data_IF_474220467760
#
_entry.id   IF_474220467760
#
_cell.length_a   1.000
_cell.length_b   1.000
_cell.length_c   1.000
_cell.angle_alpha   90.00
_cell.angle_beta   90.00
_cell.angle_gamma   90.00
#
_symmetry.space_group_name_H-M   'P 1'
#
loop_
_entity.id
_entity.type
_entity.pdbx_description
1 polymer ?
#
# COMPACT_ATOMS: atom_id res chain seq x y z
N UNK A 1 -15.57 35.70 36.86
CA UNK A 1 -16.55 36.63 37.07
C UNK A 1 -17.56 36.11 38.72
N UNK A 2 -18.40 35.34 37.96
CA UNK A 2 -19.19 34.31 39.62
C UNK A 2 -19.08 33.49 40.10
N UNK A 3 -17.60 33.23 39.91
CA UNK A 3 -17.25 31.97 40.60
C UNK A 3 -16.20 32.81 41.90
N UNK A 4 -15.81 34.07 41.92
CA UNK A 4 -14.84 34.82 42.77
C UNK A 4 -15.99 35.41 43.57
N UNK A 5 -17.18 35.55 43.18
CA UNK A 5 -17.84 36.20 44.43
C UNK A 5 -18.56 35.15 45.29
N UNK A 6 -18.89 34.24 44.81
CA UNK A 6 -19.07 32.88 45.72
C UNK A 6 -18.02 32.23 46.68
N UNK A 7 -16.72 32.80 46.50
CA UNK A 7 -15.85 32.30 47.37
C UNK A 7 -15.21 33.37 48.39
N UNK A 8 -15.93 33.90 48.83
CA UNK A 8 -15.74 35.18 50.16
C UNK A 8 -17.03 35.89 50.60
N UNK A 9 -17.53 34.80 51.36
CA UNK A 9 -18.38 35.52 52.21
C UNK A 9 -18.70 34.28 54.15
N UNK A 10 -17.99 35.24 54.36
CA UNK A 10 -17.93 34.50 55.89
C UNK A 10 -19.26 34.32 56.82
N UNK A 11 -20.51 34.19 55.90
CA UNK A 11 -21.66 32.86 56.33
C UNK A 11 -21.25 31.61 56.75
N UNK A 12 -21.89 31.55 57.93
CA UNK A 12 -21.29 29.99 58.50
C UNK A 12 -22.86 29.17 57.67
N UNK A 13 -23.75 29.84 57.19
CA UNK A 13 -24.57 29.18 56.46
C UNK A 13 -24.43 28.88 54.93
N UNK A 14 -23.41 29.33 55.09
CA UNK A 14 -23.07 28.99 53.17
C UNK A 14 -22.19 27.56 53.13
N UNK A 15 -21.48 27.54 54.13
CA UNK A 15 -20.97 26.16 53.72
C UNK A 15 -22.02 24.64 53.54
N UNK A 16 -22.68 25.03 53.94
CA UNK A 16 -23.53 23.54 53.98
C UNK A 16 -24.17 23.61 52.69
N UNK A 17 -24.71 25.05 52.35
CA UNK A 17 -25.29 25.36 50.73
C UNK A 17 -24.55 24.99 49.50
N UNK A 18 -23.37 25.52 50.04
CA UNK A 18 -21.91 24.59 48.66
C UNK A 18 -21.82 23.46 49.16
N UNK A 19 -21.57 22.39 50.01
CA UNK A 19 -21.75 21.10 49.56
C UNK A 19 -23.00 20.79 49.04
N UNK A 20 -24.72 21.12 49.62
CA UNK A 20 -25.44 20.52 48.54
C UNK A 20 -24.97 20.59 47.19
N UNK A 21 -24.85 22.08 46.90
CA UNK A 21 -24.65 22.56 45.57
C UNK A 21 -23.32 21.44 44.57
N UNK A 22 -22.23 21.11 45.74
CA UNK A 22 -21.22 20.57 44.95
C UNK A 22 -21.63 18.79 44.50
N UNK A 23 -22.69 18.57 46.05
CA UNK A 23 -23.49 17.37 45.32
C UNK A 23 -23.95 16.81 44.08
N UNK A 24 -24.93 17.72 43.84
CA UNK A 24 -25.79 17.79 43.15
C UNK A 24 -24.98 18.20 41.44
N UNK A 25 -23.74 18.85 41.37
CA UNK A 25 -23.20 19.23 40.34
C UNK A 25 -21.95 17.70 40.31
N UNK A 26 -21.61 17.21 41.06
CA UNK A 26 -20.95 16.03 41.06
C UNK A 26 -21.70 14.88 40.90
N UNK A 27 -22.85 14.82 40.90
CA UNK A 27 -24.04 13.62 40.30
C UNK A 27 -24.13 13.95 39.27
N UNK A 28 -24.37 15.13 38.28
CA UNK A 28 -25.35 15.36 37.24
C UNK A 28 -24.13 15.91 36.23
N UNK A 29 -22.98 16.19 36.55
CA UNK A 29 -22.37 17.34 35.27
C UNK A 29 -21.27 16.07 35.31
N UNK A 30 -20.30 15.86 34.53
CA UNK A 30 -19.44 14.92 33.67
C UNK A 30 -17.84 15.69 33.75
N UNK A 31 -17.92 15.45 34.82
CA UNK A 31 -16.51 16.48 35.38
C UNK A 31 -15.64 15.24 35.73
N UNK A 32 -14.23 16.01 35.63
CA UNK A 32 -13.29 15.06 35.92
C UNK A 32 -12.71 14.52 37.43
N UNK A 33 -11.97 13.61 37.63
CA UNK A 33 -11.63 13.49 38.81
C UNK A 33 -10.53 14.55 39.06
N UNK A 34 -9.81 14.64 38.14
CA UNK A 34 -8.87 16.44 38.43
C UNK A 34 -9.45 17.38 38.36
N UNK A 35 -10.80 17.56 38.77
CA UNK A 35 -11.66 18.70 38.22
C UNK A 35 -12.15 19.34 39.66
N UNK A 36 -12.16 20.70 39.82
CA UNK A 36 -13.01 21.05 40.52
C UNK A 36 -13.59 22.21 40.57
N UNK A 37 -15.10 22.07 41.64
CA UNK A 37 -16.22 22.84 41.05
C UNK A 37 -16.36 23.32 42.94
N UNK A 38 -16.18 24.76 42.83
CA UNK A 38 -16.28 25.55 44.36
C UNK A 38 -14.94 25.18 45.25
N UNK A 39 -13.85 24.86 44.40
CA UNK A 39 -12.93 24.49 45.53
C UNK A 39 -13.01 23.04 45.55
N UNK A 40 -13.95 22.00 45.50
CA UNK A 40 -14.11 20.87 45.83
C UNK A 40 -13.89 20.12 44.58
N UNK A 41 -13.12 19.13 45.30
CA UNK A 41 -12.80 17.58 44.59
C UNK A 41 -14.03 16.44 44.57
N UNK A 42 -14.29 16.30 43.64
CA UNK A 42 -15.30 15.44 43.52
C UNK A 42 -14.84 13.36 43.81
N UNK A 43 -15.23 13.44 45.01
CA UNK A 43 -13.80 11.35 45.54
C UNK A 43 -13.97 10.26 44.04
N UNK A 44 -14.78 11.04 43.30
CA UNK A 44 -14.84 9.96 42.43
C UNK A 44 -15.59 10.29 41.37
N UNK A 45 -15.22 10.22 40.05
CA UNK A 45 -16.53 10.58 38.56
C UNK A 45 -17.77 9.72 38.64
N UNK A 46 -18.81 9.93 39.21
CA UNK A 46 -19.72 9.69 38.67
C UNK A 46 -20.87 9.52 37.43
N UNK A 47 -20.28 10.83 36.55
CA UNK A 47 -21.07 11.34 35.50
C UNK A 47 -19.72 11.22 34.21
N UNK A 48 -20.10 10.82 33.02
CA UNK A 48 -19.34 10.59 31.74
C UNK A 48 -19.99 11.72 30.67
N UNK A 49 -19.39 12.51 29.66
CA UNK A 49 -19.90 12.95 28.80
C UNK A 49 -19.38 11.69 27.60
N UNK A 50 -19.63 11.61 26.49
CA UNK A 50 -19.08 10.95 25.60
C UNK A 50 -17.55 11.12 25.34
N UNK A 51 -17.50 12.09 25.42
CA UNK A 51 -15.95 13.51 25.16
C UNK A 51 -15.20 12.95 26.13
N UNK A 52 -16.08 12.78 27.68
CA UNK A 52 -14.80 12.89 28.35
C UNK A 52 -14.10 11.34 28.86
N UNK A 53 -15.61 10.21 28.76
CA UNK A 53 -15.26 8.80 27.87
C UNK A 53 -13.97 8.19 27.27
N UNK A 54 -14.50 8.89 26.12
CA UNK A 54 -13.42 8.48 24.52
C UNK A 54 -11.87 8.75 25.34
N UNK A 55 -11.82 10.48 25.77
CA UNK A 55 -10.73 10.39 26.56
C UNK A 55 -10.28 9.45 27.88
N UNK A 56 -11.20 9.52 28.87
CA UNK A 56 -10.36 8.65 29.95
C UNK A 56 -9.88 7.10 29.35
N UNK A 57 -10.85 6.17 28.18
CA UNK A 57 -11.04 5.31 28.13
C UNK A 57 -9.88 5.11 26.83
N UNK A 58 -9.62 6.35 26.07
CA UNK A 58 -8.44 6.13 24.89
C UNK A 58 -9.26 5.73 23.59
N UNK A 59 -10.70 5.95 23.65
CA UNK A 59 -11.47 5.75 22.31
C UNK A 59 -12.23 6.56 21.66
N UNK A 60 -12.34 6.46 20.48
CA UNK A 60 -12.91 7.27 19.40
C UNK A 60 -13.96 7.93 19.67
N UNK A 61 -14.60 9.42 19.74
CA UNK A 61 -15.87 9.79 20.29
C UNK A 61 -17.14 9.08 19.68
N UNK A 62 -16.89 9.22 18.33
CA UNK A 62 -18.03 8.23 17.49
C UNK A 62 -18.15 6.35 17.75
N UNK A 63 -16.98 6.24 18.22
CA UNK A 63 -17.41 4.74 18.37
C UNK A 63 -17.52 4.71 20.18
N UNK A 64 -17.50 5.62 20.91
CA UNK A 64 -18.10 5.55 22.24
C UNK A 64 -19.56 5.83 22.66
N UNK A 65 -19.86 6.72 21.67
CA UNK A 65 -21.92 6.39 21.22
C UNK A 65 -21.94 5.11 20.82
N UNK A 66 -21.41 4.74 19.81
CA UNK A 66 -21.98 3.69 19.35
C UNK A 66 -21.91 2.30 20.59
N UNK A 67 -20.84 2.55 21.09
CA UNK A 67 -21.32 1.36 22.03
C UNK A 67 -22.12 1.78 23.44
N UNK A 68 -22.31 2.91 23.46
CA UNK A 68 -23.46 3.30 24.56
C UNK A 68 -25.29 2.84 24.08
N UNK A 69 -25.09 3.57 22.64
CA UNK A 69 -26.28 2.88 21.97
C UNK A 69 -26.43 1.17 22.05
N UNK A 70 -25.37 0.94 21.58
CA UNK A 70 -25.87 -0.43 21.64
C UNK A 70 -25.71 -1.74 22.91
N UNK A 71 -25.23 -0.73 23.69
CA UNK A 71 -25.24 -1.22 25.41
C UNK A 71 -26.78 -0.83 26.24
N UNK A 72 -27.73 0.27 25.58
CA UNK A 72 -28.82 0.99 25.65
C UNK A 72 -28.75 1.75 26.96
N UNK A 73 -27.93 2.14 26.85
CA UNK A 73 -27.53 3.40 28.06
C UNK A 73 -27.53 4.85 27.35
N UNK A 74 -27.73 5.25 26.15
CA UNK A 74 -28.12 6.41 25.58
C UNK A 74 -29.26 5.87 24.34
N UNK A 75 -30.17 6.73 24.44
CA UNK A 75 -31.26 6.50 23.55
C UNK A 75 -31.05 7.57 22.16
N UNK A 76 -31.90 6.79 21.06
CA UNK A 76 -32.19 7.87 19.96
C UNK A 76 -32.36 9.42 20.44
N UNK A 77 -33.07 9.65 21.36
CA UNK A 77 -33.20 11.04 21.45
C UNK A 77 -31.83 11.94 21.85
N UNK A 78 -30.86 11.18 21.77
CA UNK A 78 -29.37 11.53 22.07
C UNK A 78 -28.71 11.88 21.13
N UNK A 79 -29.68 11.58 19.50
CA UNK A 79 -28.76 11.38 18.37
C UNK A 79 -28.87 12.88 17.84
N UNK A 80 -29.27 14.15 18.06
CA UNK A 80 -28.98 15.72 17.52
C UNK A 80 -28.39 15.95 18.91
N UNK A 81 -28.12 15.77 19.64
CA UNK A 81 -27.33 16.18 20.84
C UNK A 81 -25.49 16.44 20.35
N UNK A 82 -24.89 17.28 20.52
CA UNK A 82 -23.12 17.43 20.59
C UNK A 82 -22.73 16.27 21.87
N UNK A 83 -21.90 15.59 21.58
CA UNK A 83 -21.21 14.24 21.89
C UNK A 83 -20.74 14.86 23.53
N UNK A 84 -20.51 16.28 24.03
CA UNK A 84 -19.84 17.17 24.95
C UNK A 84 -21.54 17.26 25.54
N UNK A 85 -22.60 17.34 25.68
CA UNK A 85 -23.37 17.13 25.89
C UNK A 85 -24.48 16.00 26.33
N UNK A 86 -24.00 14.67 25.94
CA UNK A 86 -24.52 13.75 26.01
C UNK A 86 -23.79 12.64 27.17
N UNK A 87 -24.65 12.34 28.39
CA UNK A 87 -24.38 12.63 29.86
C UNK A 87 -24.59 10.86 30.20
N UNK A 88 -23.56 10.27 30.55
CA UNK A 88 -24.89 8.88 31.39
C UNK A 88 -23.78 8.63 32.87
N UNK A 89 -24.28 7.18 33.24
CA UNK A 89 -23.21 7.42 34.72
C UNK A 89 -21.91 6.74 34.39
N UNK A 90 -21.17 6.51 34.89
CA UNK A 90 -20.14 6.54 35.19
C UNK A 90 -19.57 4.95 35.16
N UNK A 91 -20.16 4.32 35.65
CA UNK A 91 -20.04 2.97 36.17
C UNK A 91 -21.34 2.02 35.05
N UNK A 92 -21.41 2.77 33.84
CA UNK A 92 -22.31 2.04 32.45
C UNK A 92 -21.30 1.63 31.50
N UNK A 93 -20.09 2.11 31.84
CA UNK A 93 -18.55 1.21 30.85
C UNK A 93 -18.07 0.41 31.65
N UNK A 94 -17.67 -0.53 31.23
CA UNK A 94 -17.03 -1.71 31.29
C UNK A 94 -15.41 -1.45 31.69
N UNK A 95 -14.60 -2.35 32.41
CA UNK A 95 -13.48 -2.24 32.37
C UNK A 95 -13.18 -2.16 31.22
N UNK A 96 -11.76 -1.20 31.01
CA UNK A 96 -11.31 -0.53 29.75
C UNK A 96 -10.36 -1.97 28.71
N UNK A 97 -10.26 -2.74 29.46
CA UNK A 97 -9.59 -4.15 28.80
C UNK A 97 -10.98 -4.90 27.81
N UNK A 98 -12.11 -4.88 28.73
CA UNK A 98 -13.57 -5.80 28.32
C UNK A 98 -13.51 -4.55 26.93
N UNK A 99 -13.81 -3.11 26.79
CA UNK A 99 -14.07 -2.64 25.82
C UNK A 99 -13.28 -2.82 24.69
N UNK A 100 -11.51 -2.96 25.24
CA UNK A 100 -10.58 -3.11 23.91
C UNK A 100 -10.92 -4.74 23.44
N UNK A 101 -11.07 -5.75 23.84
CA UNK A 101 -11.19 -6.73 23.75
C UNK A 101 -12.68 -7.13 22.30
N UNK A 102 -13.78 -6.22 22.78
CA UNK A 102 -15.03 -5.91 22.04
C UNK A 102 -14.61 -5.53 20.86
N UNK A 103 -13.63 -4.43 20.65
CA UNK A 103 -12.92 -3.64 19.40
C UNK A 103 -12.37 -4.63 18.52
N UNK A 104 -12.09 -5.53 18.94
CA UNK A 104 -11.33 -6.95 18.11
C UNK A 104 -12.24 -8.13 18.21
N UNK A 105 -13.50 -7.82 17.80
CA UNK A 105 -14.49 -8.49 17.29
C UNK A 105 -15.08 -7.95 16.31
N UNK A 106 -14.53 -8.37 14.95
CA UNK A 106 -15.08 -7.98 13.52
C UNK A 106 -16.09 -8.72 13.28
N UNK A 107 -17.10 -8.58 13.20
CA UNK A 107 -18.71 -8.96 12.29
C UNK A 107 -19.57 -9.54 13.36
N UNK A 108 -19.65 -9.12 14.70
CA UNK A 108 -21.10 -10.17 15.64
C UNK A 108 -21.72 -8.73 15.79
N UNK A 109 -22.56 -8.60 14.97
CA UNK A 109 -24.08 -7.78 15.29
C UNK A 109 -24.46 -7.09 14.39
N UNK A 110 -23.76 -6.62 12.93
CA UNK A 110 -24.29 -6.06 12.84
C UNK A 110 -25.34 -6.38 11.57
N UNK A 111 -26.65 -6.42 11.79
CA UNK A 111 -27.59 -7.07 10.81
C UNK A 111 -26.95 -7.09 9.44
N UNK A 112 -26.95 -8.16 8.94
CA UNK A 112 -26.98 -8.68 7.47
C UNK A 112 -27.19 -7.82 6.65
N UNK A 113 -28.50 -7.51 6.26
CA UNK A 113 -28.95 -6.17 5.85
C UNK A 113 -29.45 -5.11 5.72
N UNK A 114 -28.34 -4.22 5.25
CA UNK A 114 -28.02 -3.43 5.23
C UNK A 114 -27.01 -2.90 4.65
N UNK A 115 -26.99 -1.06 3.69
CA UNK A 115 -25.79 -0.65 3.33
C UNK A 115 -24.56 0.19 4.73
N UNK A 116 -23.41 -0.29 3.91
CA UNK A 116 -22.63 0.08 4.77
C UNK A 116 -21.98 1.26 4.58
N UNK A 117 -20.87 2.05 4.92
CA UNK A 117 -19.83 3.26 5.08
C UNK A 117 -18.82 2.28 4.12
N UNK A 118 -17.74 3.29 3.23
CA UNK A 118 -16.61 2.78 3.23
C UNK A 118 -15.97 2.30 4.06
N UNK A 119 -15.60 2.89 5.48
CA UNK A 119 -14.89 2.04 6.79
C UNK A 119 -15.27 0.98 7.20
N UNK A 120 -16.26 1.14 7.12
CA UNK A 120 -16.93 -0.52 7.35
C UNK A 120 -16.92 -1.59 6.65
N UNK A 121 -17.40 -1.14 5.31
CA UNK A 121 -16.94 -2.03 3.94
C UNK A 121 -15.55 -2.83 4.66
N UNK A 122 -14.35 -1.56 4.26
CA UNK A 122 -13.02 -2.09 4.18
C UNK A 122 -12.74 -2.86 5.53
N UNK A 123 -13.20 -2.62 6.65
CA UNK A 123 -13.09 -3.15 7.77
C UNK A 123 -13.63 -4.48 7.88
N UNK A 124 -14.68 -5.02 7.50
CA UNK A 124 -15.25 -6.62 7.10
C UNK A 124 -14.28 -7.06 6.06
N UNK A 125 -13.71 -6.61 5.11
CA UNK A 125 -12.64 -7.17 4.12
C UNK A 125 -11.45 -6.98 4.88
N UNK A 126 -11.17 -6.27 6.08
CA UNK A 126 -9.74 -6.39 6.63
C UNK A 126 -8.57 -5.53 5.60
N UNK A 127 -9.55 -4.55 4.54
CA UNK A 127 -8.08 -3.75 4.48
C UNK A 127 -7.96 -2.23 4.52
N UNK A 128 -7.67 -1.61 4.62
CA UNK A 128 -7.32 -0.28 4.71
C UNK A 128 -8.67 0.66 4.05
N UNK A 129 -9.18 1.77 4.27
CA UNK A 129 -10.63 2.14 3.58
C UNK A 129 -10.05 2.88 2.24
N UNK A 130 -8.61 3.35 2.49
CA UNK A 130 -7.91 4.20 1.10
C UNK A 130 -8.22 3.22 -0.35
N UNK A 131 -7.83 2.03 0.08
CA UNK A 131 -8.23 0.69 -1.27
C UNK A 131 -9.51 0.49 -1.31
N UNK A 132 -10.60 0.97 -1.06
CA UNK A 132 -11.74 0.70 -1.78
C UNK A 132 -11.94 1.71 -2.71
N UNK A 133 -11.18 2.88 -3.36
CA UNK A 133 -11.05 3.31 -4.35
C UNK A 133 -11.27 2.54 -5.89
N UNK A 134 -12.51 2.49 -6.50
CA UNK A 134 -12.42 1.94 -7.66
C UNK A 134 -13.42 0.92 -7.21
N UNK A 135 -13.91 -0.08 -6.33
CA UNK A 135 -15.11 -0.80 -5.63
C UNK A 135 -16.42 -0.68 -5.86
N UNK A 136 -16.63 0.06 -6.97
CA UNK A 136 -17.82 0.51 -7.57
C UNK A 136 -19.08 -0.86 -7.95
N UNK A 137 -18.50 -1.95 -7.95
CA UNK A 137 -19.31 -2.87 -8.28
C UNK A 137 -19.86 -3.66 -6.69
N UNK A 138 -18.90 -2.75 -5.63
CA UNK A 138 -19.59 -2.82 -4.22
C UNK A 138 -20.60 -2.41 -3.99
N UNK A 139 -20.88 -1.11 -4.52
CA UNK A 139 -21.97 -0.28 -3.95
C UNK A 139 -23.35 -0.76 -3.94
N UNK A 140 -24.00 -0.89 -3.18
CA UNK A 140 -25.44 -0.85 -2.58
C UNK A 140 -26.25 -0.09 -4.04
N UNK A 141 -27.43 -0.17 -4.55
CA UNK A 141 -28.24 0.13 -5.72
C UNK A 141 -28.47 1.56 -5.09
N UNK A 142 -28.47 2.41 -6.31
CA UNK A 142 -28.46 3.71 -5.99
C UNK A 142 -30.19 4.31 -5.47
N UNK A 143 -30.12 4.00 -4.54
CA UNK A 143 -31.31 4.70 -3.46
C UNK A 143 -30.76 5.98 -2.99
N UNK A 144 -31.66 7.09 -3.57
CA UNK A 144 -31.84 8.10 -2.33
C UNK A 144 -30.69 9.50 -2.74
N UNK A 145 -29.60 9.32 -3.61
CA UNK A 145 -28.42 10.47 -3.66
C UNK A 145 -27.37 10.52 -2.79
N UNK A 146 -27.54 9.52 -1.78
CA UNK A 146 -26.66 9.74 -0.43
C UNK A 146 -25.23 9.17 -0.91
N UNK A 147 -24.23 9.67 -0.51
CA UNK A 147 -22.62 8.96 0.06
C UNK A 147 -22.85 7.60 -0.53
N UNK A 148 -21.58 7.65 -1.09
CA UNK A 148 -20.96 5.53 -1.76
C UNK A 148 -21.42 5.04 -0.56
N UNK A 149 -22.35 4.26 -0.44
CA UNK A 149 -22.72 3.05 0.24
C UNK A 149 -22.24 1.82 -0.24
N UNK A 150 -21.89 0.86 0.56
CA UNK A 150 -21.58 -0.40 -0.23
C UNK A 150 -22.40 -1.64 0.50
N UNK A 151 -23.11 -2.47 -0.09
CA UNK A 151 -23.72 -3.46 -0.01
C UNK A 151 -23.05 -4.30 0.59
N UNK A 152 -23.24 -4.73 1.94
CA UNK A 152 -22.99 -5.34 3.00
C UNK A 152 -22.55 -6.92 2.51
N UNK A 153 -23.80 -7.68 2.06
CA UNK A 153 -23.77 -9.00 1.24
C UNK A 153 -23.17 -8.85 -0.17
N UNK A 154 -22.93 -7.98 -0.96
CA UNK A 154 -21.49 -8.06 -2.13
C UNK A 154 -20.18 -8.04 -1.49
N UNK A 155 -20.01 -7.08 -0.51
CA UNK A 155 -18.67 -7.17 0.68
C UNK A 155 -18.44 -8.53 0.89
N UNK A 156 -19.25 -9.06 1.35
CA UNK A 156 -19.35 -10.77 2.39
C UNK A 156 -18.64 -11.94 1.50
N UNK A 157 -19.38 -11.36 0.17
CA UNK A 157 -19.46 -12.30 -0.78
C UNK A 157 -17.82 -12.31 -1.83
N UNK A 158 -17.74 -11.22 -2.10
CA UNK A 158 -16.43 -10.34 -2.45
C UNK A 158 -15.03 -11.33 -1.42
N UNK A 159 -15.33 -10.82 -0.32
CA UNK A 159 -14.44 -11.47 0.81
C UNK A 159 -14.51 -13.18 0.52
N UNK A 160 -15.64 -13.53 0.84
CA UNK A 160 -15.49 -15.11 0.45
C UNK A 160 -15.30 -16.23 -1.15
N UNK A 161 -15.48 -15.21 -1.56
CA UNK A 161 -14.75 -15.42 -2.97
C UNK A 161 -12.88 -15.21 -3.39
N UNK A 162 -12.51 -14.17 -2.68
CA UNK A 162 -11.22 -14.23 -2.60
C UNK A 162 -10.35 -14.97 -1.91
N UNK A 163 -11.23 -15.35 -0.82
CA UNK A 163 -10.71 -16.62 0.57
C UNK A 163 -10.29 -17.76 -0.48
N UNK A 164 -11.19 -18.34 -1.05
CA UNK A 164 -11.64 -19.50 -1.50
C UNK A 164 -10.81 -20.12 -2.05
N UNK A 165 -10.52 -21.80 -1.94
CA UNK A 165 -9.06 -21.85 -2.29
C UNK A 165 -7.87 -21.30 -2.10
N UNK A 166 -7.81 -20.41 -1.18
CA UNK A 166 -6.32 -20.04 -0.89
C UNK A 166 -5.79 -21.47 -0.10
N UNK A 167 -4.56 -21.51 -0.15
CA UNK A 167 -3.54 -22.35 0.49
C UNK A 167 -3.50 -21.71 1.85
N UNK A 168 -3.86 -22.53 3.24
CA UNK A 168 -3.08 -22.07 4.64
C UNK A 168 -1.54 -21.68 4.22
N UNK A 169 -1.01 -21.17 5.47
CA UNK A 169 0.59 -20.54 5.35
C UNK A 169 0.24 -20.35 6.55
N UNK A 170 1.64 -20.85 7.48
CA UNK A 170 1.60 -20.01 9.09
C UNK A 170 2.60 -18.94 8.83
N UNK A 171 3.23 -18.47 7.64
CA UNK A 171 4.36 -17.72 7.65
C UNK A 171 4.51 -17.07 5.75
N UNK A 172 4.64 -15.58 5.95
CA UNK A 172 4.60 -14.96 4.38
C UNK A 172 6.13 -15.31 4.20
N UNK A 173 6.28 -16.00 2.72
CA UNK A 173 7.63 -16.12 2.05
C UNK A 173 7.84 -14.64 1.96
N UNK A 174 9.43 -14.55 1.39
CA UNK A 174 9.63 -12.94 1.14
C UNK A 174 9.36 -12.58 0.00
N UNK A 175 8.74 -13.16 -1.07
CA UNK A 175 8.19 -12.81 -2.23
C UNK A 175 6.69 -12.54 -1.66
N UNK A 176 5.85 -13.18 -1.06
CA UNK A 176 4.85 -13.32 -0.89
C UNK A 176 4.32 -11.92 -0.41
N UNK A 177 2.78 -11.23 -0.58
CA UNK A 177 2.68 -10.02 -0.45
C UNK A 177 1.01 -9.70 -0.41
N UNK A 178 1.04 -8.93 1.20
CA UNK A 178 -0.51 -8.85 1.35
C UNK A 178 -0.64 -7.90 0.55
N UNK A 179 -2.54 -7.76 -0.08
CA UNK A 179 -3.24 -7.16 -1.05
C UNK A 179 -2.80 -5.25 -1.15
N UNK A 180 -2.31 -5.01 0.24
CA UNK A 180 -1.79 -3.32 0.47
C UNK A 180 -0.72 -3.45 0.22
N UNK A 181 0.37 -4.44 0.11
CA UNK A 181 1.58 -4.62 -0.20
C UNK A 181 1.70 -4.42 -1.70
N UNK A 182 1.03 -5.65 -2.27
CA UNK A 182 0.84 -5.53 -3.50
C UNK A 182 0.24 -4.02 -4.25
N UNK A 183 -0.71 -3.37 -4.05
CA UNK A 183 -1.53 -2.51 -4.42
C UNK A 183 -0.19 -1.24 -4.00
N UNK A 184 0.67 -1.61 -3.22
CA UNK A 184 1.92 -0.30 -2.71
C UNK A 184 3.00 -0.39 -3.94
N UNK A 185 3.39 -1.92 -3.82
CA UNK A 185 4.85 -2.44 -4.85
C UNK A 185 4.71 -2.35 -6.00
N UNK A 186 3.32 -2.85 -6.28
CA UNK A 186 2.98 -3.03 -7.80
C UNK A 186 2.26 -1.87 -8.94
N UNK A 187 1.48 -1.22 -7.66
CA UNK A 187 1.00 -0.46 -8.38
C UNK A 187 -0.62 -0.44 -8.74
N UNK A 188 -1.21 -1.65 -8.08
CA UNK A 188 -2.31 -2.18 -8.38
C UNK A 188 -3.27 -1.90 -7.71
N UNK A 189 -4.61 -1.40 -8.49
CA UNK A 189 -5.71 -1.38 -7.42
C UNK A 189 -6.46 -2.29 -7.04
N UNK A 190 -6.75 -2.24 -5.70
CA UNK A 190 -7.50 -3.57 -5.54
C UNK A 190 -8.60 -4.22 -6.29
N UNK A 191 -9.43 -3.32 -6.61
CA UNK A 191 -10.31 -3.55 -7.68
C UNK A 191 -9.64 -4.64 -8.85
N UNK A 192 -8.59 -3.86 -9.44
CA UNK A 192 -7.63 -5.03 -10.29
C UNK A 192 -7.56 -5.83 -9.98
N UNK A 193 -6.69 -6.08 -8.59
CA UNK A 193 -6.70 -7.63 -7.83
C UNK A 193 -7.64 -8.35 -8.16
N UNK A 194 -8.64 -7.88 -7.50
CA UNK A 194 -9.94 -8.54 -7.40
C UNK A 194 -10.71 -8.99 -8.70
N UNK A 195 -10.18 -8.28 -10.27
CA UNK A 195 -10.68 -8.61 -11.77
C UNK A 195 -9.57 -10.06 -11.75
N UNK A 196 -8.43 -9.99 -11.14
CA UNK A 196 -7.26 -10.84 -11.81
C UNK A 196 -7.59 -12.29 -10.97
N UNK A 197 -8.20 -12.19 -9.92
CA UNK A 197 -8.35 -13.47 -9.09
C UNK A 197 -9.63 -14.22 -9.93
N UNK A 198 -10.55 -13.30 -10.18
CA UNK A 198 -12.34 -13.79 -10.75
C UNK A 198 -12.02 -14.07 -12.13
N UNK A 199 -11.14 -13.47 -12.99
CA UNK A 199 -10.73 -13.79 -13.79
C UNK A 199 -9.91 -15.05 -14.36
N UNK A 200 -9.13 -15.59 -13.10
CA UNK A 200 -8.38 -16.99 -13.32
C UNK A 200 -7.05 -17.02 -13.53
N UNK A 201 -6.68 -15.72 -13.48
CA UNK A 201 -5.09 -15.07 -13.55
C UNK A 201 -4.49 -15.13 -12.81
N UNK A 202 -4.59 -14.87 -11.38
CA UNK A 202 -3.75 -15.65 -10.44
C UNK A 202 -3.91 -17.20 -10.08
N UNK A 203 -2.56 -17.57 -10.25
CA UNK A 203 -2.69 -19.30 -10.27
C UNK A 203 -2.66 -19.74 -8.62
N UNK A 204 -2.16 -18.94 -7.66
CA UNK A 204 -1.61 -19.35 -6.39
C UNK A 204 -1.95 -17.36 -5.42
N UNK A 205 -2.35 -18.42 -4.76
CA UNK A 205 -3.22 -17.64 -3.33
C UNK A 205 -3.16 -18.51 -2.11
N UNK A 206 -2.09 -17.28 -1.07
CA UNK A 206 -1.88 -17.96 0.67
C UNK A 206 -2.88 -17.64 1.00
N UNK A 207 -3.16 -17.79 2.46
CA UNK A 207 -3.64 -17.37 3.43
C UNK A 207 -2.89 -17.49 4.84
N UNK A 208 -2.37 -16.30 5.68
CA UNK A 208 -2.27 -16.35 6.70
C UNK A 208 -2.95 -18.00 8.09
N UNK A 209 -2.76 -18.64 8.43
CA UNK A 209 -3.61 -19.73 9.53
C UNK A 209 -4.22 -18.73 10.24
N UNK A 210 -3.50 -17.66 10.83
CA UNK A 210 -4.21 -16.91 11.94
C UNK A 210 -5.21 -15.57 11.35
N UNK A 211 -5.57 -15.97 10.23
CA UNK A 211 -6.39 -14.52 9.87
C UNK A 211 -7.69 -14.65 8.82
N UNK A 212 -8.54 -14.42 9.63
CA UNK A 212 -10.15 -14.57 8.53
C UNK A 212 -10.50 -13.52 7.86
N UNK A 213 -9.71 -12.77 7.64
CA UNK A 213 -9.89 -11.40 6.72
C UNK A 213 -9.12 -11.65 5.67
N UNK A 214 -9.28 -10.92 4.77
CA UNK A 214 -8.18 -10.37 3.39
C UNK A 214 -7.12 -9.35 3.75
N UNK A 215 -6.64 -9.28 5.15
CA UNK A 215 -5.65 -8.87 5.63
C UNK A 215 -4.53 -10.27 5.76
N UNK A 216 -4.80 -11.05 5.70
CA UNK A 216 -4.07 -12.41 5.68
C UNK A 216 -3.82 -13.79 4.28
N UNK A 217 -4.51 -12.61 3.40
CA UNK A 217 -4.38 -12.71 2.32
C UNK A 217 -3.24 -12.84 0.92
N UNK A 218 -2.61 -13.56 0.75
CA UNK A 218 -1.30 -13.38 0.28
C UNK A 218 -1.10 -13.67 -1.23
N UNK A 219 -0.43 -13.05 -2.23
CA UNK A 219 0.28 -13.08 -3.29
C UNK A 219 1.23 -13.35 -4.45
N UNK A 220 1.97 -13.71 -4.92
CA UNK A 220 3.27 -14.02 -4.79
C UNK A 220 3.40 -13.00 -5.74
N UNK A 221 4.79 -12.15 -5.56
CA UNK A 221 5.02 -10.62 -6.08
C UNK A 221 5.42 -11.05 -7.69
N UNK A 222 6.32 -12.59 -8.16
CA UNK A 222 6.31 -12.65 -9.74
C UNK A 222 4.91 -13.08 -10.41
N UNK A 223 4.51 -13.96 -9.95
CA UNK A 223 3.47 -13.45 -10.58
C UNK A 223 2.17 -12.73 -10.93
N UNK A 224 1.57 -12.00 -9.96
CA UNK A 224 1.63 -10.43 -10.10
C UNK A 224 2.42 -9.39 -11.00
N UNK A 225 3.75 -9.63 -11.19
CA UNK A 225 4.55 -8.99 -11.66
C UNK A 225 4.16 -9.53 -13.20
N UNK A 226 3.90 -10.63 -13.43
CA UNK A 226 3.49 -11.54 -15.12
C UNK A 226 2.41 -10.98 -15.47
N UNK A 227 0.91 -11.20 -15.09
CA UNK A 227 0.23 -10.66 -14.98
C UNK A 227 -0.07 -9.16 -14.96
N UNK A 228 0.41 -8.41 -14.66
CA UNK A 228 0.59 -6.98 -14.84
C UNK A 228 1.88 -6.85 -16.14
N UNK A 229 2.48 -7.71 -16.33
CA UNK A 229 3.75 -7.78 -17.37
C UNK A 229 3.54 -8.58 -18.03
N UNK A 230 2.67 -8.84 -18.81
CA UNK A 230 2.67 -10.24 -19.57
C UNK A 230 3.98 -9.66 -20.49
N UNK A 231 4.59 -11.06 -20.91
CA UNK A 231 5.65 -10.94 -21.54
C UNK A 231 5.87 -12.24 -22.94
N UNK A 232 5.81 -12.11 -24.02
CA UNK A 232 5.72 -12.63 -24.99
C UNK A 232 7.47 -14.12 -24.62
N UNK A 233 6.54 -15.14 -25.09
CA UNK A 233 7.68 -15.71 -25.19
C UNK A 233 9.06 -15.62 -25.73
N UNK A 234 10.38 -15.84 -24.93
CA UNK A 234 11.76 -15.08 -25.09
C UNK A 234 11.89 -13.76 -25.06
N UNK A 235 10.82 -12.91 -24.46
CA UNK A 235 10.85 -11.42 -23.97
C UNK A 235 11.33 -11.27 -22.56
N UNK A 236 12.54 -10.27 -22.17
CA UNK A 236 13.38 -9.83 -21.18
C UNK A 236 13.20 -8.69 -20.71
N UNK A 237 12.88 -8.01 -19.73
CA UNK A 237 13.48 -6.64 -19.46
C UNK A 237 15.01 -6.31 -19.78
N UNK A 238 14.96 -4.80 -20.13
CA UNK A 238 16.04 -4.24 -20.71
C UNK A 238 17.16 -4.17 -20.03
N UNK A 239 17.13 -4.21 -18.18
CA UNK A 239 17.95 -4.17 -16.90
C UNK A 239 18.35 -5.85 -17.44
N UNK A 240 17.83 -6.45 -17.20
CA UNK A 240 17.80 -8.45 -17.07
C UNK A 240 19.04 -8.65 -18.12
N UNK A 241 18.22 -8.03 -19.72
CA UNK A 241 19.55 -8.01 -20.75
C UNK A 241 20.49 -7.15 -21.00
N UNK A 242 20.72 -6.19 -19.84
CA UNK A 242 21.96 -5.26 -19.71
C UNK A 242 22.99 -6.24 -18.77
N UNK A 243 22.15 -6.78 -17.57
CA UNK A 243 23.24 -7.75 -16.66
C UNK A 243 23.58 -8.82 -17.54
N UNK A 244 22.55 -9.26 -18.15
CA UNK A 244 23.05 -10.34 -19.39
C UNK A 244 24.66 -10.56 -20.07
N UNK A 245 24.65 -9.10 -20.81
CA UNK A 245 25.61 -8.55 -21.20
C UNK A 245 26.63 -8.11 -20.91
N UNK A 246 26.73 -7.96 -19.74
CA UNK A 246 27.17 -7.08 -18.75
C UNK A 246 27.87 -5.76 -19.16
N UNK A 247 27.02 -5.01 -19.63
CA UNK A 247 26.55 -3.66 -20.03
C UNK A 247 25.89 -2.47 -18.45
N UNK A 248 25.90 -1.23 -18.79
CA UNK A 248 25.54 -0.74 -17.73
C UNK A 248 24.38 -0.32 -18.90
N UNK A 249 22.75 -0.06 -17.93
CA UNK A 249 21.64 -0.12 -18.71
C UNK A 249 21.37 0.73 -19.21
N UNK A 250 22.23 2.10 -19.39
CA UNK A 250 22.71 3.47 -20.27
C UNK A 250 22.56 2.96 -21.78
N UNK A 251 23.77 2.14 -21.59
CA UNK A 251 24.17 1.47 -22.83
C UNK A 251 23.08 0.94 -23.56
N UNK A 252 22.52 -0.52 -23.18
CA UNK A 252 21.25 -0.83 -23.64
C UNK A 252 20.29 0.06 -24.24
N UNK A 253 19.51 0.85 -23.25
CA UNK A 253 18.71 1.65 -23.78
C UNK A 253 19.21 2.58 -25.06
N UNK A 254 20.50 2.94 -25.19
CA UNK A 254 21.36 3.73 -26.45
C UNK A 254 21.21 2.83 -27.70
N UNK A 255 21.71 1.75 -27.60
CA UNK A 255 21.26 0.78 -28.50
C UNK A 255 20.33 0.34 -29.01
N UNK A 256 18.94 0.07 -28.48
CA UNK A 256 17.83 0.57 -28.51
C UNK A 256 17.31 1.44 -29.55
N UNK A 257 17.61 2.51 -28.37
CA UNK A 257 17.28 4.10 -29.14
C UNK A 257 17.65 4.13 -30.74
N UNK A 258 19.27 3.92 -31.16
CA UNK A 258 19.75 4.02 -31.93
C UNK A 258 19.74 2.65 -33.37
N UNK A 259 18.85 1.99 -33.01
CA UNK A 259 18.01 1.01 -33.56
C UNK A 259 18.58 -0.26 -33.81
N UNK A 260 20.10 -0.83 -32.68
CA UNK A 260 20.82 -1.45 -32.59
C UNK A 260 20.82 -2.90 -32.22
N UNK A 261 19.40 -2.43 -31.33
CA UNK A 261 18.49 -3.75 -30.37
C UNK A 261 17.12 -4.10 -30.64
N UNK A 262 16.55 -4.79 -31.24
CA UNK A 262 15.07 -4.68 -31.43
C UNK A 262 14.56 -4.85 -30.07
N UNK A 263 13.90 -3.47 -30.18
CA UNK A 263 13.26 -3.56 -28.39
C UNK A 263 11.32 -2.77 -28.45
N UNK A 264 10.59 -3.37 -27.77
CA UNK A 264 9.46 -2.74 -27.73
C UNK A 264 9.21 -1.98 -26.70
N UNK A 265 8.45 -0.29 -26.38
CA UNK A 265 7.69 -0.04 -25.56
C UNK A 265 7.01 -0.73 -24.79
N UNK A 266 6.95 -0.55 -23.48
CA UNK A 266 5.54 -1.27 -22.87
C UNK A 266 5.27 -0.15 -21.77
N UNK A 267 4.10 -0.07 -21.65
CA UNK A 267 3.54 0.90 -19.92
C UNK A 267 3.22 -0.09 -19.36
N UNK A 268 4.09 -0.16 -17.62
CA UNK A 268 3.86 -0.51 -16.88
C UNK A 268 2.47 -0.48 -16.65
N UNK A 269 1.45 -1.42 -16.44
CA UNK A 269 0.60 -1.56 -15.99
C UNK A 269 -0.63 0.00 -16.43
N UNK A 270 -1.77 0.42 -15.38
CA UNK A 270 -2.86 1.17 -16.07
C UNK A 270 -1.81 2.75 -15.22
N UNK A 271 -1.12 2.89 -16.49
CA UNK A 271 -0.61 4.74 -15.93
C UNK A 271 0.97 4.44 -15.67
N UNK A 272 1.62 4.02 -15.52
CA UNK A 272 3.12 3.49 -14.80
C UNK A 272 4.15 3.73 -15.90
N UNK A 273 5.78 3.86 -15.62
CA UNK A 273 6.26 4.25 -16.25
C UNK A 273 6.52 3.34 -17.78
N UNK A 274 7.07 4.20 -18.79
CA UNK A 274 7.32 3.10 -19.85
C UNK A 274 9.10 2.22 -20.05
N UNK A 275 8.42 0.96 -19.95
CA UNK A 275 9.51 0.30 -19.76
C UNK A 275 9.69 -0.56 -21.37
N UNK A 276 10.89 -0.82 -21.77
CA UNK A 276 11.56 -1.60 -22.50
C UNK A 276 11.57 -2.78 -22.77
N UNK A 277 11.46 -3.68 -23.71
CA UNK A 277 11.15 -5.21 -23.26
C UNK A 277 12.26 -6.00 -24.39
N UNK A 278 12.98 -6.72 -24.76
CA UNK A 278 13.69 -7.00 -25.67
C UNK A 278 13.32 -8.79 -25.89
N UNK A 279 13.92 -9.57 -26.89
CA UNK A 279 13.84 -10.50 -27.55
C UNK A 279 15.64 -11.18 -27.10
N UNK A 280 15.32 -12.16 -26.20
CA UNK A 280 16.48 -13.03 -25.60
C UNK A 280 17.32 -13.46 -27.15
N UNK A 281 17.05 -13.95 -27.72
CA UNK A 281 17.29 -13.89 -29.27
C UNK A 281 18.08 -12.75 -29.61
N UNK A 282 17.31 -11.68 -30.08
CA UNK A 282 18.17 -10.57 -30.36
C UNK A 282 19.11 -10.07 -29.42
N UNK A 283 19.02 -10.43 -27.94
CA UNK A 283 20.33 -9.91 -26.96
C UNK A 283 21.53 -10.98 -27.25
N UNK A 284 21.34 -11.95 -27.63
CA UNK A 284 22.26 -12.87 -28.29
C UNK A 284 22.64 -12.96 -29.38
N UNK A 285 22.01 -12.99 -29.98
CA UNK A 285 22.78 -11.92 -31.81
C UNK A 285 23.72 -11.17 -31.63
N UNK A 286 23.00 -9.78 -31.14
CA UNK A 286 23.84 -9.10 -30.50
C UNK A 286 25.35 -9.28 -30.69
N UNK A 287 25.19 -9.74 -28.96
CA UNK A 287 26.37 -10.29 -28.16
C UNK A 287 27.32 -11.22 -29.35
N UNK A 288 26.94 -12.29 -30.02
CA UNK A 288 27.85 -12.64 -30.94
C UNK A 288 28.19 -11.42 -32.12
N UNK A 289 27.70 -11.06 -32.36
CA UNK A 289 27.56 -9.99 -33.35
C UNK A 289 28.97 -8.52 -33.14
N UNK A 290 28.95 -8.22 -31.48
CA UNK A 290 29.63 -7.36 -31.12
C UNK A 290 30.81 -7.40 -30.22
N UNK A 291 31.97 -6.40 -30.23
CA UNK A 291 33.18 -6.65 -29.28
C UNK A 291 33.10 -5.24 -28.78
N UNK A 292 33.39 -5.43 -27.46
CA UNK A 292 34.43 -4.21 -26.63
C UNK A 292 35.75 -3.92 -27.40
N UNK A 293 35.85 -2.68 -27.04
CA UNK A 293 37.07 -1.92 -27.63
C UNK A 293 38.30 -2.72 -27.17
N UNK A 294 38.42 -3.59 -25.59
CA UNK A 294 39.51 -3.99 -24.81
C UNK A 294 39.77 -5.81 -25.43
N UNK A 295 38.86 -6.21 -26.11
CA UNK A 295 38.79 -7.23 -27.37
C UNK A 295 39.08 -7.09 -28.21
N UNK A 296 38.59 -6.06 -29.04
CA UNK A 296 39.58 -5.42 -30.42
C UNK A 296 40.84 -5.55 -29.55
N UNK A 297 41.43 -4.98 -29.14
CA UNK A 297 42.83 -4.20 -28.78
C UNK A 297 43.73 -5.88 -28.60
N UNK A 298 43.04 -6.69 -27.56
CA UNK A 298 43.92 -7.66 -27.02
C UNK A 298 43.80 -8.75 -29.01
N UNK A 299 42.54 -8.95 -29.72
CA UNK A 299 42.60 -9.19 -30.95
C UNK A 299 43.39 -8.98 -31.60
N UNK A 300 43.69 -7.75 -31.98
CA UNK A 300 44.77 -7.33 -32.76
C UNK A 300 46.52 -7.23 -32.36
N UNK A 301 46.37 -7.73 -31.00
CA UNK A 301 47.41 -7.68 -30.45
C UNK A 301 48.52 -6.29 -30.27
N UNK A 302 47.43 -5.00 -29.70
CA UNK A 302 48.35 -4.03 -30.09
C UNK A 302 47.67 -3.38 -28.47
N UNK A 303 48.48 -2.05 -28.50
CA UNK A 303 47.94 -1.32 -26.92
C UNK A 303 46.53 -0.29 -27.74
N UNK A 304 45.43 -0.34 -26.97
CA UNK A 304 44.46 0.54 -27.25
C UNK A 304 44.21 1.73 -27.80
N UNK A 305 45.23 2.57 -27.64
CA UNK A 305 45.56 3.83 -28.55
C UNK A 305 46.35 3.38 -29.63
N UNK A 306 46.83 2.64 -30.45
CA UNK A 306 47.23 1.73 -31.43
C UNK A 306 46.23 1.62 -31.75
N UNK A 307 45.37 0.68 -31.40
CA UNK A 307 44.05 -0.12 -32.03
C UNK A 307 43.38 0.89 -32.85
N UNK A 308 42.97 1.77 -31.99
CA UNK A 308 42.17 3.30 -32.32
C UNK A 308 42.69 3.70 -33.29
N UNK A 309 44.10 3.92 -33.43
CA UNK A 309 44.92 4.61 -34.85
C UNK A 309 44.58 3.94 -36.23
N UNK A 310 44.54 2.43 -35.70
CA UNK A 310 44.49 1.05 -36.75
C UNK A 310 42.98 1.19 -37.31
N UNK A 311 42.27 0.86 -36.52
CA UNK A 311 40.78 0.77 -36.98
C UNK A 311 40.19 2.21 -37.87
N UNK A 312 40.42 3.60 -37.06
CA UNK A 312 40.90 4.53 -37.56
C UNK A 312 40.84 5.16 -39.20
N UNK A 313 42.33 4.28 -39.45
CA UNK A 313 42.96 4.32 -40.67
C UNK A 313 42.42 3.87 -41.86
N UNK A 314 41.61 3.01 -41.20
CA UNK A 314 40.54 1.78 -42.26
C UNK A 314 39.51 2.10 -42.29
N UNK A 315 39.22 3.65 -41.70
CA UNK A 315 37.04 3.61 -41.52
C UNK A 315 36.69 3.20 -41.14
N UNK A 316 36.93 2.11 -39.81
CA UNK A 316 36.00 1.51 -39.04
C UNK A 316 35.83 2.34 -37.86
N UNK A 317 34.12 2.89 -37.93
CA UNK A 317 33.96 3.43 -36.82
C UNK A 317 33.11 2.48 -35.84
N UNK A 318 33.06 3.04 -34.23
CA UNK A 318 32.64 1.94 -33.25
C UNK A 318 30.85 2.38 -33.46
N UNK A 319 30.17 1.23 -33.30
CA UNK A 319 28.97 1.48 -33.26
C UNK A 319 28.22 2.36 -32.12
N UNK A 320 29.26 2.18 -31.22
CA UNK A 320 28.75 2.81 -29.97
C UNK A 320 29.99 3.74 -29.06
N UNK A 321 30.14 4.44 -28.65
CA UNK A 321 30.92 5.15 -28.06
C UNK A 321 30.58 6.45 -27.17
N UNK A 322 30.67 5.78 -26.17
CA UNK A 322 30.12 6.62 -24.44
C UNK A 322 31.32 7.35 -24.05
N UNK A 323 31.55 7.99 -23.86
CA UNK A 323 33.06 9.14 -23.34
C UNK A 323 32.82 8.87 -21.23
N UNK A 324 31.28 9.05 -21.13
CA UNK A 324 31.38 8.84 -19.95
C UNK A 324 31.13 7.43 -18.47
N UNK A 325 30.74 6.31 -19.64
CA UNK A 325 30.87 5.06 -19.66
C UNK A 325 32.09 4.05 -19.86
N UNK A 326 33.06 4.81 -20.54
CA UNK A 326 34.47 4.37 -21.20
C UNK A 326 34.12 3.24 -22.03
N UNK A 327 32.87 2.93 -22.17
CA UNK A 327 32.54 1.61 -23.41
C UNK A 327 32.68 1.70 -24.67
N UNK A 328 33.66 0.85 -25.39
CA UNK A 328 33.10 1.70 -27.28
C UNK A 328 33.29 0.17 -27.35
N UNK A 329 31.84 0.12 -28.47
CA UNK A 329 31.42 -1.44 -29.09
C UNK A 329 31.66 -0.99 -30.74
N UNK A 330 32.54 -2.66 -31.27
CA UNK A 330 32.38 -2.39 -33.00
C UNK A 330 32.01 -3.56 -33.32
N UNK A 331 31.50 -3.51 -34.57
CA UNK A 331 30.72 -5.03 -34.80
C UNK A 331 32.33 -5.65 -35.32
N UNK A 332 32.25 -7.20 -35.04
CA UNK A 332 33.04 -8.16 -35.01
C UNK A 332 33.65 -8.78 -35.98
N UNK A 333 32.68 -8.13 -37.47
CA UNK A 333 32.70 -8.68 -38.38
C UNK A 333 33.62 -7.69 -39.23
N UNK A 334 33.79 -6.61 -38.68
CA UNK A 334 34.59 -5.71 -39.29
C UNK A 334 36.02 -5.75 -38.55
N UNK A 335 35.92 -5.60 -37.62
CA UNK A 335 37.04 -6.01 -36.97
C UNK A 335 37.94 -7.57 -37.21
N UNK A 336 37.30 -8.34 -37.49
CA UNK A 336 37.91 -9.73 -38.10
C UNK A 336 38.37 -9.42 -39.70
N UNK A 337 37.49 -8.75 -40.55
CA UNK A 337 37.84 -7.87 -42.09
C UNK A 337 39.44 -7.79 -42.02
N UNK A 338 39.53 -6.81 -41.31
CA UNK A 338 40.46 -6.13 -40.82
C UNK A 338 41.75 -6.84 -40.27
N UNK A 339 41.42 -7.50 -39.43
CA UNK A 339 42.42 -8.58 -39.03
C UNK A 339 42.89 -9.26 -40.07
N UNK A 340 42.44 -10.23 -41.04
CA UNK A 340 42.29 -10.63 -42.26
C UNK A 340 43.09 -9.86 -43.14
N UNK A 341 42.89 -8.96 -43.29
CA UNK A 341 43.69 -7.79 -44.34
C UNK A 341 44.93 -7.60 -43.82
N UNK A 342 44.95 -7.33 -42.73
CA UNK A 342 46.58 -6.88 -42.04
C UNK A 342 47.45 -8.06 -41.85
N UNK A 343 47.24 -9.38 -42.41
CA UNK A 343 47.90 -10.60 -42.04
C UNK A 343 48.38 -11.12 -43.52
N UNK A 344 47.39 -10.65 -44.37
CA UNK A 344 47.64 -10.42 -45.78
C UNK A 344 48.74 -9.82 -46.30
N UNK A 345 48.61 -8.45 -45.78
CA UNK A 345 49.70 -7.87 -46.10
C UNK A 345 50.69 -7.77 -45.75
N UNK A 346 51.06 -8.51 -44.31
CA UNK A 346 52.55 -8.26 -43.96
C UNK A 346 53.19 -10.04 -44.52
N UNK A 347 52.18 -10.86 -45.08
CA UNK A 347 52.49 -12.09 -46.15
C UNK A 347 53.11 -11.92 -47.51
N UNK A 348 53.14 -10.54 -47.74
CA UNK A 348 53.43 -9.93 -49.03
C UNK A 348 54.96 -9.14 -49.20
#
# INVERSE_FOLDING_TARGET
MLGECLDRTDDAFWEPVMDEICSVAFARLPMSSTGHFMQRRPPKRLVHSIVSAAEEYGLNVSGTRRYLRRADVIGPETDALPPDKVTFPADALPPRRKLLEQRHRPGEGLSTDGPVSVTEAAALLGIGAKYMAGCDFLLADRQNGRWRQFDQRKVASLRHAMLSGAVLVNEAGPEDYGIEEVARRCHVTFAALVGYVEAGEVSWKGRLAKSQSLEGLLFRKSEIYRILFPMEEGEIELRIAADRMGYDKGILYRLVKDGHLPARQRINGRGGPRGWVVRLADVETLMGQTMRFDEVAAALSMKKQQAKRALKADGIVPIFEDARVGTVLFWRQEVEQHLASSISALNR
#
